data_IF_626804912995
#
_entry.id   IF_626804912995
#
_cell.length_a   1.000
_cell.length_b   1.000
_cell.length_c   1.000
_cell.angle_alpha   90.00
_cell.angle_beta   90.00
_cell.angle_gamma   90.00
#
_symmetry.space_group_name_H-M   'P 1'
#
loop_
_entity.id
_entity.type
_entity.pdbx_description
1 polymer ?
#
# COMPACT_ATOMS: atom_id res chain seq x y z
N UNK A 1 23.13 21.59 -73.23
CA UNK A 1 21.84 21.20 -72.13
C UNK A 1 21.75 20.91 -70.86
N UNK A 2 22.84 20.74 -70.46
CA UNK A 2 23.18 19.60 -69.02
C UNK A 2 23.93 20.88 -67.61
N UNK A 3 23.86 21.77 -67.82
CA UNK A 3 24.69 23.01 -67.34
C UNK A 3 23.65 23.31 -66.10
N UNK A 4 22.31 23.97 -66.26
CA UNK A 4 21.53 25.01 -65.69
C UNK A 4 20.66 24.65 -64.52
N UNK A 5 21.25 22.98 -63.89
CA UNK A 5 20.24 22.35 -62.93
C UNK A 5 20.89 21.89 -61.78
N UNK A 6 22.59 22.20 -61.11
CA UNK A 6 23.63 22.22 -60.53
C UNK A 6 23.35 23.58 -59.47
N UNK A 7 23.16 24.89 -60.69
CA UNK A 7 23.29 26.28 -59.30
C UNK A 7 21.68 26.51 -58.70
N UNK A 8 20.86 25.54 -58.97
CA UNK A 8 19.67 25.84 -57.75
C UNK A 8 19.83 25.03 -56.45
N UNK A 9 20.91 24.02 -56.28
CA UNK A 9 20.49 23.20 -55.28
C UNK A 9 21.77 23.81 -54.27
N UNK A 10 22.87 24.34 -54.87
CA UNK A 10 23.73 25.11 -54.39
C UNK A 10 23.19 26.12 -53.34
N UNK A 11 22.28 27.22 -53.53
CA UNK A 11 21.26 27.85 -53.09
C UNK A 11 20.68 27.51 -52.00
N UNK A 12 19.44 26.37 -52.13
CA UNK A 12 18.53 25.73 -51.05
C UNK A 12 19.88 25.18 -49.94
N UNK A 13 21.15 24.82 -50.21
CA UNK A 13 22.13 24.26 -49.16
C UNK A 13 22.55 25.63 -48.13
N UNK A 14 22.85 26.76 -48.77
CA UNK A 14 23.14 27.55 -48.14
C UNK A 14 22.27 28.92 -47.55
N UNK A 15 21.20 28.43 -47.89
CA UNK A 15 19.84 29.03 -46.75
C UNK A 15 19.48 27.70 -45.98
N UNK A 16 19.67 26.35 -46.29
CA UNK A 16 19.42 25.52 -44.97
C UNK A 16 20.71 26.16 -44.08
N UNK A 17 21.68 26.50 -43.90
CA UNK A 17 22.73 26.32 -43.46
C UNK A 17 22.56 27.60 -43.16
N UNK A 18 22.05 28.96 -43.35
CA UNK A 18 22.17 30.05 -42.66
C UNK A 18 20.61 30.05 -41.47
N UNK A 19 19.44 29.15 -41.88
CA UNK A 19 19.12 29.01 -40.98
C UNK A 19 18.80 27.65 -39.72
N UNK A 20 19.74 27.00 -40.12
CA UNK A 20 20.94 26.14 -38.93
C UNK A 20 21.24 27.15 -38.09
N UNK A 21 22.35 27.93 -38.48
CA UNK A 21 22.98 29.07 -37.66
C UNK A 21 21.91 29.94 -36.76
N UNK A 22 21.13 30.12 -37.52
CA UNK A 22 19.98 31.20 -36.85
C UNK A 22 19.54 30.48 -35.90
N UNK A 23 19.27 29.19 -35.38
CA UNK A 23 18.51 28.09 -34.14
C UNK A 23 19.75 28.08 -33.08
N UNK A 24 21.15 28.88 -32.50
CA UNK A 24 21.80 28.85 -31.30
C UNK A 24 21.77 30.12 -30.62
N UNK A 25 20.75 30.68 -30.57
CA UNK A 25 20.90 31.70 -29.41
C UNK A 25 19.50 31.93 -28.78
N UNK A 26 19.13 30.29 -27.67
CA UNK A 26 18.24 30.61 -27.07
C UNK A 26 18.64 30.46 -25.66
N UNK A 27 19.93 30.39 -25.72
CA UNK A 27 20.59 30.35 -24.35
C UNK A 27 21.28 32.35 -24.26
N UNK A 28 20.66 32.85 -23.01
CA UNK A 28 21.19 34.16 -22.83
C UNK A 28 22.44 33.90 -21.71
N UNK A 29 22.97 32.84 -21.71
CA UNK A 29 23.61 32.71 -20.80
C UNK A 29 23.94 31.30 -20.51
N UNK A 30 25.46 30.53 -20.99
CA UNK A 30 26.00 29.51 -20.71
C UNK A 30 27.08 29.33 -19.72
N UNK A 31 26.23 28.95 -18.73
CA UNK A 31 27.41 28.09 -17.32
C UNK A 31 28.23 26.61 -17.87
N UNK A 32 29.41 26.38 -17.68
CA UNK A 32 29.76 25.26 -17.66
C UNK A 32 29.67 24.27 -16.27
N UNK A 33 29.26 23.22 -16.79
CA UNK A 33 29.14 22.51 -16.00
C UNK A 33 29.68 20.84 -16.07
N UNK A 34 30.46 20.67 -15.10
CA UNK A 34 31.19 18.80 -15.38
C UNK A 34 30.20 18.24 -15.63
N UNK A 35 30.32 17.51 -16.49
CA UNK A 35 29.79 16.16 -16.82
C UNK A 35 29.36 15.07 -15.60
N UNK A 36 30.56 15.09 -15.62
CA UNK A 36 30.96 14.53 -13.65
C UNK A 36 29.72 14.66 -12.75
N UNK A 37 29.77 15.95 -12.24
CA UNK A 37 28.71 16.68 -11.85
C UNK A 37 27.30 16.79 -11.60
N UNK A 38 26.72 16.96 -12.76
CA UNK A 38 25.78 16.89 -13.26
C UNK A 38 24.97 15.57 -13.18
N UNK A 39 26.07 14.13 -13.66
CA UNK A 39 25.49 13.00 -13.47
C UNK A 39 24.96 12.65 -12.21
N UNK A 40 26.40 12.76 -11.41
CA UNK A 40 26.16 12.85 -9.68
C UNK A 40 24.70 13.33 -9.16
N UNK A 41 24.61 14.71 -9.61
CA UNK A 41 23.46 15.05 -9.19
C UNK A 41 22.33 14.15 -9.69
N UNK A 42 21.49 14.25 -11.12
CA UNK A 42 20.49 13.24 -11.85
C UNK A 42 20.59 12.10 -10.92
N UNK A 43 21.72 11.35 -10.77
CA UNK A 43 21.66 10.19 -10.31
C UNK A 43 21.13 9.99 -9.00
N UNK A 44 21.79 11.03 -8.31
CA UNK A 44 20.72 11.22 -6.89
C UNK A 44 19.76 11.38 -6.69
N UNK A 45 19.47 12.66 -7.73
CA UNK A 45 17.96 13.04 -7.68
C UNK A 45 16.77 11.57 -8.29
N UNK A 46 17.34 11.20 -8.96
CA UNK A 46 16.83 9.66 -9.12
C UNK A 46 16.20 8.50 -8.54
N UNK A 47 17.81 8.17 -7.77
CA UNK A 47 17.81 7.43 -6.80
C UNK A 47 16.98 8.26 -5.70
N UNK A 48 17.02 9.04 -5.28
CA UNK A 48 16.24 9.69 -4.21
C UNK A 48 14.49 9.42 -4.21
N UNK A 49 13.87 9.83 -5.49
CA UNK A 49 12.64 9.73 -6.28
C UNK A 49 12.35 8.28 -6.37
N UNK A 50 13.11 7.47 -6.59
CA UNK A 50 12.46 5.76 -6.36
C UNK A 50 12.61 5.35 -5.10
N UNK A 51 13.78 5.79 -4.28
CA UNK A 51 13.80 5.21 -2.87
C UNK A 51 12.30 5.85 -1.63
N UNK A 52 12.43 7.04 -2.18
CA UNK A 52 10.85 7.59 -1.09
C UNK A 52 10.01 8.25 -1.71
N UNK A 53 10.14 8.05 -3.07
CA UNK A 53 8.55 8.52 -3.83
C UNK A 53 8.40 7.29 -4.54
N UNK A 54 8.63 5.97 -4.34
CA UNK A 54 8.35 4.81 -5.61
C UNK A 54 8.24 3.75 -4.49
N UNK A 55 9.55 2.79 -4.28
CA UNK A 55 10.08 1.48 -4.06
C UNK A 55 9.03 1.25 -2.52
N UNK A 56 9.85 2.20 -1.45
CA UNK A 56 9.66 1.37 -0.03
C UNK A 56 8.43 2.19 0.66
N UNK A 57 7.77 1.36 1.29
CA UNK A 57 6.76 2.11 2.12
C UNK A 57 7.06 2.67 3.67
N UNK A 58 5.72 3.81 3.27
CA UNK A 58 6.09 4.54 4.96
C UNK A 58 6.06 3.34 6.09
N UNK A 59 6.70 3.83 7.16
CA UNK A 59 6.48 2.70 8.14
C UNK A 59 5.49 2.95 9.00
N UNK A 60 4.57 4.53 8.64
CA UNK A 60 3.50 4.80 9.89
C UNK A 60 2.24 4.34 9.19
N UNK A 61 2.13 4.12 7.70
CA UNK A 61 0.65 3.15 7.20
C UNK A 61 1.11 2.09 6.51
N UNK A 62 2.40 1.55 6.15
CA UNK A 62 3.01 0.69 5.48
C UNK A 62 2.41 0.86 3.80
N UNK A 63 1.90 2.36 3.52
CA UNK A 63 1.81 2.21 2.06
C UNK A 63 3.22 2.48 1.34
N UNK A 64 3.30 2.31 0.09
CA UNK A 64 3.75 2.96 -0.73
C UNK A 64 2.92 3.92 -1.35
N UNK A 65 3.55 5.30 -2.39
CA UNK A 65 3.10 6.05 -2.73
C UNK A 65 1.55 5.87 -3.37
N UNK A 66 1.90 4.79 -4.41
CA UNK A 66 0.76 4.26 -5.70
C UNK A 66 -0.69 3.55 -4.71
N UNK A 67 -0.22 2.74 -4.07
CA UNK A 67 -1.14 2.40 -2.90
C UNK A 67 -2.10 3.51 -2.11
N UNK A 68 -1.21 4.55 -1.89
CA UNK A 68 -2.10 5.16 -0.83
C UNK A 68 -2.54 6.04 -2.04
N UNK A 69 -2.55 6.44 -3.07
CA UNK A 69 -2.82 7.53 -4.18
C UNK A 69 -4.60 6.77 -4.63
N UNK A 70 -4.10 4.94 -4.46
CA UNK A 70 -5.37 4.71 -5.10
C UNK A 70 -6.55 4.22 -3.90
N UNK A 71 -6.02 4.14 -2.81
CA UNK A 71 -6.66 4.07 -1.55
C UNK A 71 -7.70 5.34 -1.39
N UNK A 72 -6.71 6.86 -1.38
CA UNK A 72 -7.24 7.94 -1.38
C UNK A 72 -8.43 8.48 -2.36
N UNK A 73 -7.92 8.20 -3.96
CA UNK A 73 -9.24 8.08 -4.76
C UNK A 73 -10.22 7.64 -5.05
N UNK A 74 -10.21 6.51 -4.62
CA UNK A 74 -11.06 5.37 -4.03
C UNK A 74 -12.28 6.15 -3.15
N UNK A 75 -11.77 6.67 -1.90
CA UNK A 75 -12.34 7.88 -0.59
C UNK A 75 -12.86 8.85 -1.39
N UNK A 76 -12.01 9.13 -2.17
CA UNK A 76 -12.62 10.89 -2.47
C UNK A 76 -13.71 10.45 -3.71
N UNK A 77 -13.66 9.23 -4.57
CA UNK A 77 -15.15 8.74 -5.08
C UNK A 77 -16.27 8.38 -4.51
N UNK A 78 -15.91 8.10 -2.97
CA UNK A 78 -17.19 7.39 -1.94
C UNK A 78 -17.14 6.22 -2.94
N UNK A 79 -16.31 5.30 -2.91
CA UNK A 79 -16.17 3.81 -3.43
C UNK A 79 -15.51 2.72 -2.32
N UNK A 80 -16.35 3.38 -1.50
CA UNK A 80 -16.15 2.73 -0.10
C UNK A 80 -17.28 1.25 0.13
N UNK A 81 -16.83 -0.01 0.80
CA UNK A 81 -17.26 -0.88 1.25
C UNK A 81 -18.58 -1.14 1.05
N UNK A 82 -19.34 -0.32 1.41
CA UNK A 82 -20.77 -0.13 1.76
C UNK A 82 -21.50 0.28 0.20
N UNK A 83 -20.45 0.39 -1.01
CA UNK A 83 -21.23 1.40 -2.38
C UNK A 83 -21.09 -0.04 -3.04
N UNK A 84 -21.89 0.79 -4.33
CA UNK A 84 -21.42 -0.84 -5.21
C UNK A 84 -20.17 0.10 -5.86
N UNK A 85 -19.47 -1.13 -6.56
CA UNK A 85 -18.83 -1.60 -7.28
C UNK A 85 -18.86 -0.32 -8.16
N UNK A 86 -17.29 0.21 -8.94
CA UNK A 86 -17.06 1.16 -9.67
C UNK A 86 -15.66 0.18 -10.85
N UNK A 87 -16.29 0.61 -12.10
CA UNK A 87 -15.28 -0.08 -12.92
C UNK A 87 -13.72 -0.09 -12.87
N UNK A 88 -13.00 -0.86 -12.78
CA UNK A 88 -11.35 -0.57 -12.17
C UNK A 88 -10.82 1.10 -13.17
N UNK A 89 -11.45 0.93 -14.65
CA UNK A 89 -10.80 1.78 -15.25
C UNK A 89 -10.70 3.11 -14.91
N UNK A 90 -11.84 3.38 -13.76
CA UNK A 90 -12.53 4.58 -13.66
C UNK A 90 -11.29 5.32 -12.61
N UNK A 91 -11.28 4.31 -11.73
CA UNK A 91 -10.24 4.47 -10.36
C UNK A 91 -9.11 4.64 -10.85
N UNK A 92 -8.64 3.73 -11.76
CA UNK A 92 -7.11 4.18 -12.67
C UNK A 92 -7.12 5.57 -13.05
N UNK A 93 -8.16 6.28 -13.89
CA UNK A 93 -8.26 7.03 -14.75
C UNK A 93 -7.93 8.45 -14.01
N UNK A 94 -8.45 8.60 -12.71
CA UNK A 94 -8.75 9.30 -11.37
C UNK A 94 -7.36 9.38 -10.85
N UNK A 95 -6.47 8.25 -10.57
CA UNK A 95 -5.12 8.17 -10.28
C UNK A 95 -4.40 8.36 -11.20
N UNK A 96 -4.66 8.45 -12.19
CA UNK A 96 -3.05 9.15 -12.53
C UNK A 96 -3.38 10.37 -13.35
N UNK A 97 -4.80 10.66 -13.55
CA UNK A 97 -5.26 12.14 -13.98
C UNK A 97 -4.88 13.07 -13.07
N UNK A 98 -4.91 12.83 -11.67
CA UNK A 98 -4.86 13.99 -10.13
C UNK A 98 -3.53 13.47 -9.42
N UNK A 99 -3.24 11.92 -9.37
CA UNK A 99 -2.35 11.74 -8.47
C UNK A 99 -1.05 10.97 -8.68
N UNK A 100 -0.90 10.27 -9.83
CA UNK A 100 -0.05 9.53 -10.14
C UNK A 100 0.52 9.52 -12.02
N UNK A 101 1.31 10.33 -12.07
CA UNK A 101 1.23 10.94 -13.21
C UNK A 101 2.26 9.53 -13.81
N UNK A 102 2.12 7.97 -14.09
CA UNK A 102 2.29 7.09 -14.73
C UNK A 102 1.87 6.09 -15.27
N UNK A 103 2.43 4.66 -16.14
CA UNK A 103 1.54 4.06 -17.09
C UNK A 103 0.56 3.73 -16.02
N UNK A 104 -0.57 3.61 -16.86
CA UNK A 104 -2.33 2.84 -16.87
C UNK A 104 -1.68 1.41 -15.52
N UNK A 105 -0.90 0.34 -16.54
CA UNK A 105 -1.06 -0.95 -16.40
C UNK A 105 -0.31 -0.78 -15.21
N UNK A 106 0.97 0.31 -14.72
CA UNK A 106 1.27 0.20 -13.31
C UNK A 106 0.72 0.45 -11.51
N UNK A 107 -0.17 1.16 -12.16
CA UNK A 107 -1.83 1.38 -11.38
C UNK A 107 -2.18 0.34 -11.65
N UNK A 108 -3.10 -0.30 -12.28
CA UNK A 108 -3.58 -1.50 -12.76
C UNK A 108 -2.91 -2.50 -11.84
N UNK A 109 -1.86 -2.98 -12.27
CA UNK A 109 -1.10 -3.86 -11.59
C UNK A 109 -1.43 -3.32 -9.78
N UNK A 110 -1.36 -3.01 -9.54
CA UNK A 110 -1.32 -2.52 -7.85
C UNK A 110 -2.69 -2.60 -6.96
N UNK A 111 -3.87 -2.12 -8.26
CA UNK A 111 -5.25 -2.43 -7.66
C UNK A 111 -5.24 -4.24 -7.74
N UNK A 112 -4.72 -4.95 -8.75
CA UNK A 112 -4.81 -6.08 -8.81
C UNK A 112 -4.49 -6.73 -7.56
N UNK A 113 -2.84 -6.47 -6.83
CA UNK A 113 -2.52 -7.05 -6.28
C UNK A 113 -3.16 -6.58 -4.49
N UNK A 114 -3.87 -5.62 -4.64
CA UNK A 114 -4.39 -5.25 -3.51
C UNK A 114 -5.96 -5.82 -3.38
N UNK A 115 -5.98 -6.60 -4.73
CA UNK A 115 -8.08 -7.16 -4.50
C UNK A 115 -7.80 -8.96 -4.46
N UNK A 116 -6.06 -9.06 -4.37
CA UNK A 116 -5.09 -10.85 -4.74
C UNK A 116 -5.51 -11.38 -3.23
N UNK A 117 -6.32 -12.51 -3.01
CA UNK A 117 -6.00 -13.40 -1.45
C UNK A 117 -4.80 -13.90 -1.45
N UNK A 118 -4.05 -14.15 -2.38
CA UNK A 118 -3.18 -14.86 -2.26
C UNK A 118 -1.83 -13.63 -1.95
N UNK A 119 -1.91 -12.75 -2.83
CA UNK A 119 -0.94 -11.31 -2.59
C UNK A 119 -0.65 -10.79 -1.20
N UNK A 120 -1.92 -10.53 -0.98
CA UNK A 120 -2.10 -9.47 0.60
C UNK A 120 -3.03 -10.79 1.50
N UNK A 121 -2.30 -10.44 2.85
CA UNK A 121 -2.97 -11.42 4.17
C UNK A 121 -4.30 -10.78 4.28
N UNK A 122 -4.77 -9.52 3.85
CA UNK A 122 -5.68 -8.58 4.12
C UNK A 122 -5.76 -7.85 2.79
N UNK A 123 -7.10 -8.50 1.82
CA UNK A 123 -6.88 -7.36 0.79
C UNK A 123 -7.67 -5.91 1.23
N UNK A 124 -6.65 -5.00 0.38
CA UNK A 124 -7.31 -3.53 1.01
C UNK A 124 -8.09 -2.98 -0.30
N UNK A 125 -8.40 -3.65 -1.38
CA UNK A 125 -9.68 -3.93 -2.62
C UNK A 125 -10.34 -4.77 -2.43
N UNK A 126 -11.73 -4.83 -2.95
CA UNK A 126 -12.99 -5.38 -2.59
C UNK A 126 -13.05 -5.75 -4.59
N UNK A 127 -12.67 -6.80 -4.90
CA UNK A 127 -12.48 -7.08 -6.47
C UNK A 127 -13.64 -7.72 -7.00
N UNK A 128 -14.67 -7.68 -7.66
CA UNK A 128 -15.47 -8.57 -8.84
C UNK A 128 -15.29 -8.60 -10.10
N UNK A 129 -14.75 -9.66 -10.16
CA UNK A 129 -14.28 -10.12 -12.02
C UNK A 129 -12.99 -11.17 -11.64
N UNK A 130 -11.81 -10.83 -12.49
CA UNK A 130 -11.15 -11.82 -13.06
C UNK A 130 -9.63 -10.64 -12.44
N UNK A 131 -9.51 -11.23 -11.21
CA UNK A 131 -8.31 -10.59 -10.90
C UNK A 131 -6.70 -11.51 -10.91
N UNK A 132 -6.65 -12.86 -11.27
CA UNK A 132 -5.75 -13.39 -11.53
C UNK A 132 -5.87 -14.78 -10.75
N UNK A 133 -4.94 -15.63 -10.73
CA UNK A 133 -4.70 -16.64 -10.22
C UNK A 133 -3.32 -17.26 -9.61
N UNK A 134 -3.41 -18.03 -8.69
CA UNK A 134 -2.22 -18.74 -7.87
C UNK A 134 -1.23 -19.60 -9.32
N UNK A 135 -1.70 -19.61 -10.32
CA UNK A 135 -1.73 -20.43 -11.22
C UNK A 135 -0.41 -19.41 -11.79
N UNK A 136 -0.67 -18.07 -12.06
CA UNK A 136 -0.25 -16.82 -12.61
C UNK A 136 -1.31 -16.57 -13.98
N UNK A 137 -2.57 -16.87 -14.18
CA UNK A 137 -2.85 -16.45 -14.97
C UNK A 137 -3.27 -14.58 -14.40
N UNK A 138 -3.17 -13.64 -15.83
CA UNK A 138 -3.12 -12.37 -15.65
C UNK A 138 -4.60 -11.72 -15.31
N UNK A 139 -4.90 -11.06 -14.48
CA UNK A 139 -5.96 -10.35 -14.67
C UNK A 139 -6.60 -10.17 -15.90
N UNK A 140 -7.99 -10.16 -15.85
CA UNK A 140 -8.82 -9.58 -16.80
C UNK A 140 -8.77 -8.11 -17.18
N UNK A 141 -8.66 -7.77 -18.56
CA UNK A 141 -8.39 -5.93 -18.52
C UNK A 141 -9.29 -5.04 -17.64
N UNK A 142 -9.05 -3.85 -17.27
CA UNK A 142 -9.68 -2.78 -15.88
C UNK A 142 -10.69 -2.75 -16.91
N UNK A 143 -11.04 -2.59 -17.89
CA UNK A 143 -12.80 -2.14 -18.24
C UNK A 143 -13.69 -3.63 -18.18
N UNK A 144 -13.05 -4.81 -17.85
CA UNK A 144 -14.00 -5.75 -17.39
C UNK A 144 -14.26 -6.00 -15.80
N UNK A 145 -13.25 -5.61 -15.15
CA UNK A 145 -13.31 -5.46 -13.68
C UNK A 145 -13.90 -4.48 -12.85
N UNK A 146 -14.57 -4.86 -11.53
CA UNK A 146 -15.23 -3.76 -11.12
C UNK A 146 -14.67 -3.79 -9.40
N UNK A 147 -14.34 -2.59 -8.80
CA UNK A 147 -13.54 -2.38 -7.46
C UNK A 147 -14.51 -1.72 -6.41
N UNK A 148 -14.45 -2.02 -5.19
CA UNK A 148 -14.52 -1.39 -4.18
C UNK A 148 -13.49 -0.94 -3.36
N UNK A 149 -13.69 0.12 -1.92
CA UNK A 149 -12.66 -0.69 -0.79
C UNK A 149 -13.11 -1.74 0.23
N UNK A 150 -12.16 -2.07 0.03
CA UNK A 150 -12.36 -3.49 1.39
C UNK A 150 -12.70 -2.76 2.38
N UNK A 151 -13.21 -3.61 3.70
CA UNK A 151 -13.73 -3.10 5.05
C UNK A 151 -12.79 -2.32 5.79
N UNK A 152 -11.86 -3.09 5.91
CA UNK A 152 -10.16 -3.09 6.45
C UNK A 152 -10.04 -1.59 5.97
N UNK A 153 -9.89 -1.76 4.53
CA UNK A 153 -9.22 -0.22 3.99
C UNK A 153 -10.01 1.12 4.43
N UNK A 154 -11.23 0.89 4.97
CA UNK A 154 -11.79 2.05 5.43
C UNK A 154 -11.39 1.97 7.15
N UNK A 155 -10.80 1.29 7.78
CA UNK A 155 -9.89 1.73 8.67
C UNK A 155 -8.87 2.58 9.04
N UNK A 156 -8.73 2.40 7.48
CA UNK A 156 -6.77 3.15 7.32
C UNK A 156 -7.09 4.56 6.92
N UNK A 157 -8.13 4.96 6.14
CA UNK A 157 -9.01 6.30 5.86
C UNK A 157 -9.36 6.86 6.92
N UNK A 158 -10.19 6.12 8.16
CA UNK A 158 -10.83 6.71 9.12
C UNK A 158 -10.32 7.87 10.15
N UNK A 159 -11.18 9.05 10.17
CA UNK A 159 -11.18 9.92 10.49
C UNK A 159 -9.90 11.05 9.40
N UNK A 160 -9.62 10.92 8.16
CA UNK A 160 -8.76 11.92 7.58
C UNK A 160 -8.94 12.86 7.30
N UNK A 161 -10.68 13.50 6.95
CA UNK A 161 -11.18 15.13 6.97
C UNK A 161 -11.06 15.78 8.43
N UNK A 162 -10.61 14.73 8.95
CA UNK A 162 -10.26 16.09 10.51
C UNK A 162 -8.79 16.08 11.01
N UNK A 163 -8.29 16.53 10.06
CA UNK A 163 -6.71 17.09 9.86
C UNK A 163 -5.80 16.20 10.71
N UNK A 164 -5.94 15.25 10.96
CA UNK A 164 -5.15 13.95 10.93
C UNK A 164 -3.51 13.85 10.40
N UNK A 165 -3.29 13.88 9.51
CA UNK A 165 -2.65 14.10 8.49
C UNK A 165 -2.12 15.26 7.49
N UNK A 166 -0.68 15.50 7.12
CA UNK A 166 -0.54 16.25 6.53
C UNK A 166 -0.96 16.30 5.02
N UNK A 167 -0.99 17.11 4.18
CA UNK A 167 -1.20 16.91 2.82
C UNK A 167 -0.16 18.36 2.26
N UNK A 168 0.21 17.15 1.12
CA UNK A 168 0.70 17.81 -0.04
C UNK A 168 0.37 18.18 -1.07
N UNK A 169 1.02 19.23 -2.29
CA UNK A 169 0.65 19.47 -3.32
C UNK A 169 0.53 17.83 -4.03
N UNK A 170 -0.12 17.66 -5.04
CA UNK A 170 0.35 16.34 -6.36
C UNK A 170 1.38 16.83 -7.06
N UNK A 171 1.53 16.58 -8.11
CA UNK A 171 3.20 16.61 -9.35
C UNK A 171 2.58 17.80 -10.03
N UNK A 172 1.38 18.34 -10.20
CA UNK A 172 1.34 19.57 -10.87
C UNK A 172 0.69 20.76 -10.32
N UNK A 173 0.46 20.36 -8.46
CA UNK A 173 -0.03 21.55 -7.58
C UNK A 173 -1.36 21.83 -7.72
N UNK A 174 -2.08 21.36 -8.32
CA UNK A 174 -3.35 21.23 -8.73
C UNK A 174 -4.35 21.09 -7.50
N UNK A 175 -3.83 19.66 -7.30
CA UNK A 175 -4.86 18.62 -6.71
C UNK A 175 -3.73 18.96 -4.71
N UNK A 176 -4.13 18.24 -4.21
CA UNK A 176 -3.49 17.92 -2.61
C UNK A 176 -3.84 16.59 -2.21
N UNK A 177 -2.80 15.97 -2.11
CA UNK A 177 -2.81 13.93 -1.77
C UNK A 177 -2.01 14.37 -0.41
N UNK A 178 -2.77 12.82 0.11
CA UNK A 178 -2.44 12.93 2.18
C UNK A 178 -0.92 12.58 1.54
N UNK A 179 -0.21 12.76 2.85
CA UNK A 179 1.32 11.77 2.70
C UNK A 179 1.57 10.84 3.46
N UNK A 180 0.82 10.72 4.40
CA UNK A 180 0.81 9.14 5.09
C UNK A 180 -1.25 9.33 5.35
N UNK A 181 -1.64 7.78 5.49
CA UNK A 181 -3.32 7.33 6.03
C UNK A 181 -2.86 7.67 7.47
N UNK A 182 -4.00 8.11 8.13
CA UNK A 182 -4.60 7.94 9.82
C UNK A 182 -4.58 6.47 9.96
N UNK A 183 -3.91 5.54 9.67
CA UNK A 183 -4.30 4.28 9.41
C UNK A 183 -4.35 3.72 10.84
N UNK A 184 -5.78 2.96 11.08
CA UNK A 184 -5.60 1.97 12.53
C UNK A 184 -5.02 1.28 12.76
N UNK A 185 -4.41 0.19 11.51
CA UNK A 185 -4.21 -0.79 11.56
C UNK A 185 -2.70 -0.44 11.01
N UNK A 186 -2.03 -1.55 11.83
CA UNK A 186 -0.59 -1.55 11.15
C UNK A 186 -0.43 -2.39 10.18
N UNK A 187 -0.69 -1.72 8.95
CA UNK A 187 -0.75 -2.74 8.00
C UNK A 187 0.89 -2.79 7.72
N UNK A 188 1.77 -2.12 7.72
CA UNK A 188 3.03 -2.49 6.99
C UNK A 188 3.39 -3.79 7.74
N UNK A 189 3.26 -4.62 8.80
CA UNK A 189 3.34 -5.63 9.65
C UNK A 189 2.41 -6.57 9.11
N UNK A 190 0.68 -6.51 8.57
CA UNK A 190 -0.04 -7.40 8.71
C UNK A 190 -0.42 -7.34 7.50
N UNK A 191 -0.05 -6.41 6.34
CA UNK A 191 0.13 -7.24 4.60
C UNK A 191 1.94 -7.06 4.32
N UNK A 192 2.53 -6.61 4.99
CA UNK A 192 4.26 -6.86 4.64
C UNK A 192 4.22 -6.07 3.33
N UNK A 193 5.30 -5.72 2.87
CA UNK A 193 6.03 -5.18 1.85
C UNK A 193 6.78 -5.72 0.94
N UNK A 194 7.08 -5.52 -0.50
CA UNK A 194 8.30 -5.98 -0.90
C UNK A 194 8.74 -4.75 -2.19
N UNK A 195 9.68 -4.50 -2.61
CA UNK A 195 10.04 -3.85 -3.42
C UNK A 195 11.93 -3.63 -3.72
N UNK A 196 12.18 -3.00 -4.25
CA UNK A 196 13.23 -2.64 -5.42
C UNK A 196 13.59 -1.25 -5.38
N UNK A 197 14.51 -0.86 -4.63
CA UNK A 197 14.71 0.52 -4.61
C UNK A 197 16.31 0.57 -5.60
N UNK A 198 16.81 1.81 -5.73
CA UNK A 198 18.32 1.94 -6.20
C UNK A 198 19.09 1.92 -4.92
N UNK A 199 20.05 0.50 -5.29
CA UNK A 199 21.07 0.48 -3.86
C UNK A 199 20.68 -0.21 -2.65
N UNK A 200 18.61 -0.29 -2.72
CA UNK A 200 18.58 -1.23 -1.39
C UNK A 200 17.19 -1.68 -1.86
N UNK A 201 16.66 -2.35 -0.82
CA UNK A 201 15.32 -3.20 -1.31
C UNK A 201 14.91 -3.60 -0.04
N UNK A 202 13.48 -3.69 0.24
CA UNK A 202 12.78 -3.86 1.03
C UNK A 202 11.99 -5.66 1.27
N UNK A 203 11.82 -6.13 1.74
CA UNK A 203 11.17 -7.17 1.79
C UNK A 203 10.85 -7.49 3.29
N UNK A 204 9.20 -7.43 3.34
CA UNK A 204 9.23 -7.20 4.77
C UNK A 204 7.91 -8.51 4.97
N UNK A 205 7.76 -9.36 5.66
CA UNK A 205 6.51 -10.57 5.79
C UNK A 205 5.53 -10.19 6.41
N UNK A 206 4.48 -10.35 5.26
CA UNK A 206 3.03 -10.24 6.37
C UNK A 206 3.19 -10.95 7.82
N UNK A 207 2.01 -10.91 8.66
CA UNK A 207 1.83 -11.09 10.01
C UNK A 207 0.28 -11.25 10.48
N UNK A 208 -0.12 -12.32 11.30
CA UNK A 208 -1.20 -12.47 11.79
C UNK A 208 -2.05 -11.39 12.57
N UNK A 209 -3.07 -10.64 12.25
CA UNK A 209 -3.48 -9.48 12.54
C UNK A 209 -3.67 -9.14 13.85
N UNK A 210 -4.42 -10.38 14.50
CA UNK A 210 -4.45 -10.19 16.25
C UNK A 210 -2.97 -10.17 17.14
N UNK A 211 -2.39 -10.85 16.59
CA UNK A 211 -0.70 -11.28 17.47
C UNK A 211 -0.27 -9.69 17.00
N UNK A 212 -0.49 -9.38 15.79
CA UNK A 212 0.32 -7.71 16.01
C UNK A 212 -0.39 -6.41 16.45
N UNK A 213 -2.10 -6.95 16.55
CA UNK A 213 -2.95 -5.96 17.85
C UNK A 213 -2.21 -6.30 19.02
N UNK A 214 -2.31 -7.73 19.40
CA UNK A 214 -1.77 -7.54 20.90
C UNK A 214 -0.84 -7.29 21.24
N UNK A 215 0.63 -7.06 20.20
CA UNK A 215 2.02 -6.73 20.84
C UNK A 215 1.80 -5.31 20.60
N UNK A 216 1.22 -4.53 19.70
CA UNK A 216 0.76 -3.15 20.22
C UNK A 216 0.34 -2.37 21.23
N UNK A 217 -0.78 -3.56 22.08
CA UNK A 217 -1.08 -3.03 23.29
C UNK A 217 -0.52 -3.65 24.20
N UNK A 218 0.48 -4.77 24.24
CA UNK A 218 1.40 -5.12 24.97
C UNK A 218 2.91 -4.27 24.91
N UNK A 219 3.08 -3.33 24.16
CA UNK A 219 3.64 -2.19 23.91
C UNK A 219 3.50 -0.78 24.54
N UNK A 220 1.92 -0.60 24.30
CA UNK A 220 1.66 0.66 24.82
C UNK A 220 1.25 0.17 26.37
N UNK A 221 1.60 -1.01 27.18
CA UNK A 221 1.67 -1.16 28.17
C UNK A 221 2.59 -1.07 29.07
N UNK A 222 3.74 -1.78 28.37
CA UNK A 222 4.97 -1.62 28.70
C UNK A 222 5.95 -1.07 27.38
N UNK A 223 6.19 -0.07 27.51
CA UNK A 223 7.10 0.79 26.74
C UNK A 223 8.24 -0.30 26.04
N UNK A 224 8.87 -0.59 27.79
CA UNK A 224 10.83 -1.23 27.25
C UNK A 224 10.11 -2.45 27.09
N UNK A 225 9.06 -3.07 26.63
CA UNK A 225 9.28 -4.31 26.04
C UNK A 225 10.27 -4.82 25.26
N UNK A 226 11.05 -6.27 25.53
CA UNK A 226 12.13 -6.35 24.31
C UNK A 226 12.20 -7.00 23.33
N UNK A 227 12.49 -7.39 22.38
CA UNK A 227 11.95 -8.06 21.09
C UNK A 227 11.47 -9.47 21.35
N UNK A 228 12.32 -9.76 22.36
CA UNK A 228 11.95 -11.40 22.51
C UNK A 228 10.70 -11.70 23.01
N UNK A 229 10.25 -10.89 24.18
CA UNK A 229 8.97 -10.25 24.54
C UNK A 229 8.01 -10.44 23.87
N UNK A 230 8.50 -9.73 22.53
CA UNK A 230 7.49 -9.08 21.09
C UNK A 230 7.13 -10.41 20.80
N UNK A 231 8.41 -11.45 20.01
CA UNK A 231 8.55 -12.42 19.69
C UNK A 231 7.67 -13.80 20.34
N UNK A 232 7.42 -13.82 21.67
CA UNK A 232 6.28 -14.70 22.45
C UNK A 232 5.04 -14.60 21.67
N UNK A 233 4.99 -13.01 21.37
CA UNK A 233 3.46 -12.76 20.83
C UNK A 233 3.10 -12.92 19.36
N UNK A 234 4.42 -12.71 18.55
CA UNK A 234 4.01 -12.74 16.91
C UNK A 234 5.50 -13.74 16.84
N UNK A 235 4.74 -15.18 16.75
CA UNK A 235 5.93 -16.11 16.86
C UNK A 235 6.66 -16.25 15.39
N UNK A 236 6.28 -15.84 14.31
CA UNK A 236 6.33 -16.15 12.80
C UNK A 236 5.20 -15.01 12.36
N UNK A 237 6.06 -14.62 10.92
CA UNK A 237 5.18 -14.22 9.73
C UNK A 237 4.35 -15.29 9.44
N UNK A 238 2.88 -15.03 8.93
CA UNK A 238 1.90 -15.43 8.58
C UNK A 238 1.14 -15.09 7.13
N UNK A 239 1.79 -15.77 6.55
CA UNK A 239 1.93 -16.05 4.99
C UNK A 239 0.20 -16.02 4.57
N UNK A 240 -0.39 -15.64 3.28
CA UNK A 240 -1.85 -15.83 2.67
C UNK A 240 -1.97 -17.32 2.34
N UNK A 241 -0.65 -17.60 1.81
CA UNK A 241 -1.07 -19.01 1.22
C UNK A 241 -0.84 -20.45 1.66
N UNK A 242 -0.60 -19.94 3.42
CA UNK A 242 -0.02 -20.42 4.25
C UNK A 242 1.14 -21.23 4.09
N UNK A 243 1.01 -22.90 4.36
CA UNK A 243 2.59 -23.48 4.26
C UNK A 243 3.15 -23.75 5.78
N UNK A 244 3.99 -24.10 5.76
CA UNK A 244 5.00 -24.67 7.18
C UNK A 244 6.35 -23.85 7.08
N UNK A 245 6.52 -22.88 7.96
CA UNK A 245 7.86 -22.02 8.43
C UNK A 245 8.87 -23.60 8.91
N UNK A 246 10.04 -23.64 8.39
CA UNK A 246 10.81 -24.59 8.77
C UNK A 246 11.78 -24.37 9.43
N UNK A 247 12.37 -24.23 10.46
CA UNK A 247 13.38 -23.28 11.38
C UNK A 247 12.63 -22.41 12.00
N UNK A 248 13.13 -21.56 13.32
CA UNK A 248 12.76 -20.81 14.04
C UNK A 248 13.89 -19.72 13.84
N UNK A 249 15.13 -20.05 13.64
CA UNK A 249 16.51 -19.10 13.76
C UNK A 249 15.94 -17.78 12.81
N UNK A 250 15.86 -18.19 11.48
CA UNK A 250 15.40 -16.99 10.21
C UNK A 250 14.59 -16.12 10.27
N UNK A 251 13.78 -16.65 11.33
CA UNK A 251 12.27 -15.34 11.89
C UNK A 251 12.96 -14.63 12.79
N UNK A 252 14.07 -15.28 14.14
CA UNK A 252 14.39 -14.61 15.43
C UNK A 252 15.50 -13.36 14.85
N UNK A 253 16.44 -14.10 13.97
CA UNK A 253 17.16 -13.17 13.63
C UNK A 253 16.48 -12.00 12.62
N UNK A 254 15.63 -11.82 11.86
CA UNK A 254 14.86 -11.13 11.01
C UNK A 254 14.12 -10.09 12.14
N UNK A 255 13.61 -10.56 12.87
CA UNK A 255 13.14 -9.67 13.83
C UNK A 255 13.86 -8.80 14.54
N UNK A 256 15.28 -9.65 15.06
CA UNK A 256 15.93 -8.59 15.89
C UNK A 256 17.03 -7.46 15.28
N UNK A 257 17.15 -8.07 13.34
CA UNK A 257 18.23 -7.24 13.08
C UNK A 257 17.46 -6.50 11.76
N UNK A 258 16.48 -6.91 11.36
CA UNK A 258 15.75 -6.78 10.04
C UNK A 258 16.13 -7.71 9.06
N UNK A 259 17.15 -8.34 9.23
CA UNK A 259 17.83 -9.55 7.82
C UNK A 259 17.60 -10.72 8.57
N UNK A 260 16.83 -11.52 7.82
CA UNK A 260 16.61 -13.36 8.10
C UNK A 260 16.12 -13.53 6.87
N UNK A 261 16.28 -15.19 7.16
CA UNK A 261 15.59 -16.35 5.98
C UNK A 261 14.64 -16.88 6.73
N UNK A 262 13.52 -16.92 5.98
CA UNK A 262 12.58 -17.93 6.97
C UNK A 262 12.45 -18.86 5.50
N UNK A 263 12.71 -20.43 5.67
CA UNK A 263 12.76 -21.40 5.20
C UNK A 263 11.03 -21.82 5.04
N UNK A 264 10.45 -21.96 4.00
CA UNK A 264 8.68 -22.45 3.77
C UNK A 264 8.72 -23.48 2.93
N UNK A 265 7.76 -24.40 3.48
CA UNK A 265 7.41 -25.46 2.89
C UNK A 265 5.86 -25.85 2.64
N UNK A 266 5.94 -26.74 1.36
CA UNK A 266 4.41 -26.56 0.95
C UNK A 266 3.79 -27.47 1.92
N UNK A 267 2.75 -27.64 2.89
CA UNK A 267 1.94 -28.82 3.41
C UNK A 267 1.56 -29.61 2.68
N UNK A 268 2.05 -30.71 2.80
CA UNK A 268 1.65 -32.10 2.27
C UNK A 268 1.69 -33.68 3.09
N UNK A 269 0.26 -34.04 2.52
CA UNK A 269 0.18 -35.45 2.57
C UNK A 269 0.11 -36.92 2.24
N UNK A 270 -0.29 -37.46 2.07
CA UNK A 270 -0.06 -38.96 1.64
C UNK A 270 -1.08 -39.40 1.66
N UNK A 271 -1.98 -40.07 0.63
CA UNK A 271 -2.64 -40.71 0.09
C UNK A 271 -2.63 -42.15 -0.85
N UNK A 272 -3.27 -43.16 -0.44
CA UNK A 272 -3.24 -44.45 -1.04
C UNK A 272 -3.96 -44.44 -2.33
N UNK A 273 -3.41 -44.89 -3.43
CA UNK A 273 -4.58 -44.69 -5.10
C UNK A 273 -4.28 -46.08 -5.24
N UNK A 274 -4.88 -46.68 -6.51
CA UNK A 274 -4.94 -48.21 -6.52
C UNK A 274 -5.25 -49.05 -5.84
N UNK A 275 -6.56 -49.27 -4.36
CA UNK A 275 -6.64 -49.68 -3.42
C UNK A 275 -5.28 -50.02 -2.94
N UNK A 276 -4.78 -48.96 -2.89
CA UNK A 276 -3.29 -49.69 -1.78
C UNK A 276 -1.56 -49.79 -2.24
N UNK A 277 -2.04 -50.05 -3.83
CA UNK A 277 -0.93 -50.73 -4.62
C UNK A 277 -0.05 -49.30 -4.81
N UNK A 278 -0.36 -48.55 -4.84
CA UNK A 278 0.48 -46.77 -5.06
C UNK A 278 0.25 -45.35 -4.63
N UNK A 279 0.86 -44.63 -4.10
CA UNK A 279 0.94 -43.77 -3.05
C UNK A 279 0.96 -42.45 -3.91
N UNK A 280 0.46 -41.22 -3.07
CA UNK A 280 0.41 -39.96 -3.91
C UNK A 280 0.93 -39.30 -2.95
N UNK A 281 1.34 -38.12 -3.20
CA UNK A 281 1.69 -36.60 -2.53
C UNK A 281 0.77 -35.69 -2.93
N UNK A 282 -0.18 -35.35 -1.56
CA UNK A 282 -1.07 -34.64 -1.92
C UNK A 282 -0.30 -33.20 -1.78
N UNK A 283 -0.30 -31.75 -2.03
CA UNK A 283 -0.28 -30.56 -1.88
C UNK A 283 -1.50 -29.71 -1.93
N UNK A 284 -1.78 -29.18 -0.56
CA UNK A 284 -2.62 -28.86 0.16
C UNK A 284 -2.41 -26.92 -0.10
N UNK A 285 -0.99 -26.85 0.91
CA UNK A 285 -0.61 -25.27 0.58
C UNK A 285 0.76 -25.18 -0.10
N UNK A 286 0.79 -23.71 -0.48
CA UNK A 286 2.22 -23.77 -1.73
C UNK A 286 3.08 -22.42 -0.76
N UNK A 287 4.39 -22.50 -1.16
CA UNK A 287 4.88 -21.75 -0.04
C UNK A 287 4.65 -20.01 -0.43
N UNK A 288 4.71 -18.96 0.20
CA UNK A 288 4.09 -18.16 -0.70
C UNK A 288 4.63 -17.48 -1.92
N UNK A 289 4.13 -16.81 -2.48
CA UNK A 289 4.76 -16.41 -4.21
C UNK A 289 5.13 -17.39 -5.18
N UNK A 290 4.73 -18.45 -4.75
CA UNK A 290 5.35 -19.72 -5.62
C UNK A 290 4.07 -19.74 -6.39
N UNK A 291 4.48 -19.66 -8.19
CA UNK A 291 3.29 -20.24 -9.24
C UNK A 291 3.09 -21.54 -8.98
N UNK A 292 1.66 -22.19 -9.36
CA UNK A 292 1.69 -23.34 -8.73
C UNK A 292 1.87 -23.90 -9.80
N UNK A 293 1.90 -23.38 -11.98
CA UNK A 293 1.59 -23.70 -13.02
C UNK A 293 3.47 -23.82 -13.13
N UNK A 294 4.19 -23.24 -12.94
CA UNK A 294 5.73 -23.15 -13.39
C UNK A 294 6.56 -24.40 -12.30
N UNK A 295 5.95 -24.56 -10.61
CA UNK A 295 6.30 -25.59 -9.94
C UNK A 295 5.62 -26.88 -10.53
N UNK A 296 5.10 -27.28 -10.93
CA UNK A 296 4.61 -28.26 -11.60
C UNK A 296 5.13 -28.84 -13.39
N UNK A 297 5.27 -27.53 -13.99
CA UNK A 297 6.56 -27.73 -15.13
C UNK A 297 7.76 -28.35 -14.85
N UNK A 298 8.26 -27.30 -13.39
CA UNK A 298 9.71 -27.54 -12.93
C UNK A 298 9.44 -29.33 -12.90
N UNK A 299 8.64 -29.36 -12.10
CA UNK A 299 8.16 -31.04 -11.38
C UNK A 299 8.78 -32.04 -12.53
N UNK A 300 7.97 -32.07 -13.87
CA UNK A 300 7.70 -32.49 -15.02
C UNK A 300 9.18 -32.59 -15.59
N UNK A 301 10.20 -31.76 -15.86
CA UNK A 301 11.42 -31.32 -16.53
C UNK A 301 12.29 -32.05 -15.72
N UNK A 302 12.10 -32.33 -14.20
CA UNK A 302 13.09 -32.74 -13.30
C UNK A 302 13.23 -34.06 -13.77
N UNK A 303 11.62 -35.04 -13.40
CA UNK A 303 11.16 -36.24 -13.86
C UNK A 303 11.88 -37.22 -15.13
N UNK A 304 11.70 -36.16 -16.52
CA UNK A 304 11.94 -35.99 -17.88
C UNK A 304 13.40 -36.17 -17.81
N UNK A 305 14.21 -35.39 -17.21
CA UNK A 305 15.69 -35.02 -16.88
C UNK A 305 16.05 -36.22 -15.87
N UNK A 306 15.31 -37.47 -15.52
CA UNK A 306 16.08 -38.10 -14.45
C UNK A 306 16.37 -37.45 -13.56
N UNK A 307 16.40 -36.62 -13.30
CA UNK A 307 16.99 -35.69 -11.97
C UNK A 307 16.02 -36.33 -10.32
N UNK A 308 14.50 -36.56 -10.39
CA UNK A 308 14.53 -37.30 -9.80
C UNK A 308 12.97 -38.38 -10.07
N UNK A 309 13.43 -39.58 -9.19
CA UNK A 309 12.77 -40.66 -9.93
C UNK A 309 11.35 -40.84 -8.92
N UNK A 310 10.98 -41.78 -9.47
CA UNK A 310 9.83 -42.46 -8.58
C UNK A 310 8.47 -41.13 -9.17
N UNK A 311 8.55 -40.50 -9.79
CA UNK A 311 6.92 -39.80 -9.86
C UNK A 311 6.52 -40.75 -11.63
N UNK A 312 5.15 -40.55 -11.31
CA UNK A 312 4.49 -41.52 -11.98
C UNK A 312 3.55 -40.17 -12.98
N UNK A 313 2.43 -39.39 -12.24
CA UNK A 313 1.52 -38.56 -13.07
C UNK A 313 1.55 -37.30 -12.04
N UNK A 314 1.53 -35.86 -12.06
CA UNK A 314 1.31 -34.57 -11.33
C UNK A 314 -0.45 -34.12 -12.13
N UNK A 315 -0.87 -34.09 -11.36
CA UNK A 315 -2.28 -33.42 -11.54
C UNK A 315 -2.82 -32.71 -10.50
N UNK A 316 -3.39 -31.48 -11.28
CA UNK A 316 -3.97 -30.48 -10.41
C UNK A 316 -5.39 -31.17 -10.62
N UNK A 317 -6.05 -30.67 -9.34
CA UNK A 317 -7.44 -31.26 -9.14
C UNK A 317 -8.22 -30.13 -8.10
N UNK A 318 -7.47 -28.72 -7.82
CA UNK A 318 -7.86 -27.87 -7.28
C UNK A 318 -9.18 -27.31 -8.02
N UNK A 319 -10.25 -27.01 -6.62
CA UNK A 319 -11.13 -26.40 -6.82
C UNK A 319 -11.61 -25.10 -5.99
N UNK A 320 -13.27 -24.93 -5.85
CA UNK A 320 -13.49 -24.03 -4.97
C UNK A 320 -13.79 -24.82 -3.60
N UNK A 321 -13.19 -25.71 -3.24
CA UNK A 321 -12.90 -26.44 -1.86
C UNK A 321 -11.62 -26.23 -1.48
N UNK A 322 -10.64 -25.40 -2.22
CA UNK A 322 -9.44 -25.33 -2.16
C UNK A 322 -8.13 -26.00 -2.96
N UNK A 323 -6.76 -26.07 -2.87
CA UNK A 323 -5.46 -26.37 -2.93
C UNK A 323 -5.63 -27.71 -3.43
N UNK A 324 -5.66 -28.60 -4.45
CA UNK A 324 -5.20 -30.18 -4.54
C UNK A 324 -3.94 -30.44 -5.56
N UNK A 325 -2.86 -30.29 -5.51
CA UNK A 325 -1.95 -30.57 -6.39
C UNK A 325 -1.89 -32.54 -6.29
N UNK A 326 -2.24 -33.18 -6.82
CA UNK A 326 -1.70 -35.10 -6.54
C UNK A 326 -0.70 -34.86 -7.59
N UNK A 327 -0.01 -35.54 -6.75
CA UNK A 327 1.95 -35.97 -7.55
C UNK A 327 1.39 -37.56 -7.20
N UNK A 328 1.34 -38.65 -8.00
CA UNK A 328 1.35 -40.06 -8.50
C UNK A 328 2.79 -40.63 -8.10
N UNK A 329 2.63 -41.54 -7.10
CA UNK A 329 4.28 -42.30 -7.10
C UNK A 329 4.21 -42.76 -8.38
N UNK A 330 5.56 -43.89 -8.89
CA UNK A 330 5.12 -45.14 -9.05
C UNK A 330 5.56 -46.04 -8.03
N UNK A 331 5.12 -47.65 -8.45
CA UNK A 331 4.86 -48.85 -7.13
C UNK A 331 6.74 -48.86 -6.70
N UNK A 332 6.57 -48.74 -5.47
CA UNK A 332 7.54 -49.50 -4.75
C UNK A 332 8.14 -48.24 -4.25
N UNK A 333 8.06 -46.94 -4.40
CA UNK A 333 8.59 -46.05 -4.09
C UNK A 333 8.28 -45.23 -2.84
N UNK A 334 9.56 -44.69 -2.15
CA UNK A 334 9.00 -44.30 -0.29
C UNK A 334 8.26 -42.71 -0.87
N UNK A 335 7.23 -42.21 -0.34
CA UNK A 335 6.45 -41.06 -0.41
C UNK A 335 7.27 -40.04 0.48
N UNK A 336 7.94 -40.34 1.27
CA UNK A 336 9.06 -39.31 2.23
C UNK A 336 10.27 -39.35 1.76
N UNK A 337 10.81 -40.29 0.86
CA UNK A 337 12.04 -39.83 0.07
C UNK A 337 12.07 -39.47 -0.99
N UNK A 338 10.62 -39.02 -1.92
CA UNK A 338 10.14 -38.43 -3.13
C UNK A 338 10.12 -37.51 -2.64
N UNK A 339 9.37 -36.76 -1.79
CA UNK A 339 8.71 -35.53 -1.34
C UNK A 339 10.30 -35.17 -0.79
N UNK A 340 11.37 -35.40 -0.33
CA UNK A 340 12.16 -34.85 0.41
C UNK A 340 13.63 -34.77 -0.74
N UNK A 341 13.47 -34.90 -2.14
CA UNK A 341 14.09 -34.76 -3.15
C UNK A 341 13.11 -33.40 -3.79
N UNK A 342 11.84 -33.26 -3.77
CA UNK A 342 11.02 -32.55 -4.36
C UNK A 342 11.50 -31.40 -3.31
N UNK A 343 11.11 -31.21 -2.17
CA UNK A 343 11.61 -29.97 -1.09
C UNK A 343 13.37 -29.09 -2.16
N UNK A 344 14.02 -29.95 -2.00
CA UNK A 344 15.48 -29.86 -2.46
C UNK A 344 15.48 -28.93 -3.63
N UNK A 345 14.76 -29.77 -5.02
CA UNK A 345 14.77 -29.79 -5.89
C UNK A 345 13.77 -28.47 -6.85
N UNK A 346 13.04 -28.12 -6.05
CA UNK A 346 11.66 -27.74 -6.48
C UNK A 346 11.30 -26.81 -5.41
N UNK A 347 10.25 -25.95 -5.88
CA UNK A 347 9.73 -24.14 -5.30
C UNK A 347 9.06 -24.71 -3.87
N UNK A 348 8.94 -26.13 -3.99
CA UNK A 348 7.66 -26.68 -2.85
C UNK A 348 8.51 -26.53 -1.71
N UNK A 349 9.62 -26.38 -1.59
CA UNK A 349 10.44 -25.40 -0.26
C UNK A 349 11.28 -24.54 -0.76
N UNK A 350 10.79 -23.28 -0.52
CA UNK A 350 11.28 -22.04 -0.98
C UNK A 350 11.79 -20.82 0.27
N UNK A 351 12.85 -19.98 -0.10
CA UNK A 351 13.22 -19.04 1.26
C UNK A 351 13.07 -17.72 1.01
N UNK A 352 11.72 -17.13 1.57
CA UNK A 352 12.06 -15.95 1.80
C UNK A 352 12.97 -15.02 2.75
N UNK A 353 13.45 -14.16 2.14
CA UNK A 353 14.71 -13.61 2.56
C UNK A 353 13.80 -12.29 3.16
N UNK A 354 13.56 -12.32 4.59
CA UNK A 354 13.22 -10.79 5.28
C UNK A 354 14.37 -9.69 4.86
N UNK A 355 14.14 -8.44 4.76
CA UNK A 355 14.93 -7.26 4.68
C UNK A 355 13.76 -6.08 5.55
N UNK A 356 13.57 -5.26 6.43
CA UNK A 356 12.26 -5.10 6.89
C UNK A 356 13.27 -3.05 6.79
N UNK A 357 13.12 -3.19 5.49
CA UNK A 357 13.55 -1.55 5.42
C UNK A 357 12.51 -0.36 4.81
N UNK A 358 12.05 0.66 5.91
CA UNK A 358 11.03 1.21 5.83
C UNK A 358 11.40 2.64 6.09
N UNK A 359 10.42 3.59 5.26
CA UNK A 359 10.53 5.11 5.58
C UNK A 359 10.21 5.47 6.69
N UNK A 360 11.23 6.07 7.37
CA UNK A 360 10.52 6.75 8.93
C UNK A 360 11.24 8.15 8.56
N UNK A 361 10.67 9.43 9.16
CA UNK A 361 10.62 10.63 8.68
C UNK A 361 11.45 10.79 7.22
N UNK A 362 10.90 10.29 6.29
CA UNK A 362 11.28 9.97 5.21
C UNK A 362 12.26 9.82 4.56
N UNK A 363 13.33 8.57 5.21
CA UNK A 363 14.52 8.69 5.25
C UNK A 363 14.60 6.40 5.59
N UNK A 364 15.20 5.86 4.60
CA UNK A 364 15.02 4.53 4.64
C UNK A 364 16.02 4.35 5.37
N UNK A 365 15.19 3.45 6.28
CA UNK A 365 15.94 2.54 7.57
C UNK A 365 15.65 0.99 7.80
N UNK A 366 16.95 0.46 8.33
CA UNK A 366 16.61 -0.78 8.80
C UNK A 366 16.39 -1.05 9.75
N UNK A 367 14.65 -2.03 10.28
CA UNK A 367 14.05 -1.79 11.08
C UNK A 367 14.51 -2.99 12.17
N UNK A 368 13.74 -3.42 13.05
CA UNK A 368 13.53 -4.19 13.76
C UNK A 368 12.04 -4.32 14.24
N UNK A 369 11.46 -5.54 14.71
CA UNK A 369 10.11 -5.52 14.94
C UNK A 369 9.87 -4.20 15.83
N UNK A 370 10.16 -4.28 16.71
CA UNK A 370 9.93 -3.17 18.01
C UNK A 370 9.95 -1.79 17.10
N UNK A 371 10.90 -1.37 16.19
CA UNK A 371 11.08 -0.08 15.42
C UNK A 371 9.61 0.41 15.01
N UNK A 372 9.04 -0.98 14.21
CA UNK A 372 8.23 -0.81 13.64
C UNK A 372 6.61 -0.49 14.16
N UNK A 373 6.79 -1.47 15.13
CA UNK A 373 5.66 -1.10 16.57
C UNK A 373 5.39 0.10 16.61
N UNK A 374 6.49 0.48 17.34
CA UNK A 374 7.06 1.74 18.01
C UNK A 374 6.61 2.99 17.22
N UNK A 375 6.74 3.01 15.69
CA UNK A 375 6.87 4.07 14.54
C UNK A 375 5.18 3.82 14.49
N UNK A 376 4.65 2.78 14.46
CA UNK A 376 3.10 2.43 14.34
C UNK A 376 2.58 3.25 15.32
N UNK A 377 2.56 3.24 17.14
CA UNK A 377 2.23 3.82 17.54
C UNK A 377 1.99 5.21 18.09
N UNK A 378 3.19 5.64 17.97
CA UNK A 378 3.37 7.02 17.59
C UNK A 378 3.05 7.78 16.89
N UNK A 379 2.80 7.27 15.37
CA UNK A 379 2.03 7.97 14.35
C UNK A 379 0.12 7.26 14.77
N UNK A 380 -0.40 6.41 15.45
CA UNK A 380 -1.50 6.47 15.83
C UNK A 380 -2.05 7.41 17.29
N UNK A 381 -0.68 7.35 18.09
CA UNK A 381 -1.00 8.66 19.02
C UNK A 381 -1.04 9.86 18.55
N UNK A 382 -0.44 10.37 17.46
CA UNK A 382 -0.20 11.55 17.01
C UNK A 382 -1.57 12.21 16.24
N UNK A 383 -2.00 11.13 15.28
CA UNK A 383 -3.58 11.37 14.62
C UNK A 383 -4.95 11.31 15.74
N UNK A 384 -4.68 10.66 17.00
CA UNK A 384 -5.82 10.78 18.03
C UNK A 384 -5.66 12.19 18.71
N UNK A 385 -4.38 12.96 18.77
CA UNK A 385 -4.94 14.04 19.69
C UNK A 385 -4.75 14.92 18.47
N UNK A 386 -4.50 14.78 16.78
CA UNK A 386 -4.91 15.68 16.18
C UNK A 386 -5.98 15.96 15.96
N UNK A 387 -7.17 14.13 16.03
CA UNK A 387 -8.25 14.33 15.48
C UNK A 387 -9.05 14.97 16.94
N UNK A 388 -8.55 14.83 18.26
CA UNK A 388 -9.05 15.54 19.24
C UNK A 388 -9.53 16.94 19.37
N UNK A 389 -8.18 17.40 18.89
CA UNK A 389 -7.90 18.99 18.94
C UNK A 389 -8.87 19.45 17.96
N UNK A 390 -8.88 18.87 16.44
CA UNK A 390 -10.40 19.49 15.45
C UNK A 390 -11.15 19.35 16.20
N UNK A 391 -12.20 18.47 16.92
CA UNK A 391 -13.16 17.88 17.27
C UNK A 391 -13.59 18.85 18.42
N UNK A 392 -12.76 19.27 19.48
CA UNK A 392 -12.45 20.37 20.15
C UNK A 392 -13.21 21.64 19.64
N UNK A 393 -11.88 21.85 19.02
CA UNK A 393 -12.25 23.04 17.54
C UNK A 393 -13.81 23.05 17.19
N UNK A 394 -14.43 22.45 16.41
CA UNK A 394 -15.71 22.29 16.38
C UNK A 394 -16.70 22.57 17.24
N UNK A 395 -16.44 21.60 18.54
CA UNK A 395 -17.54 21.39 19.72
C UNK A 395 -17.45 23.04 20.21
N UNK A 396 -16.39 23.11 20.33
CA UNK A 396 -16.07 25.44 20.62
C UNK A 396 -17.09 26.27 19.80
N UNK A 397 -16.56 26.45 18.14
CA UNK A 397 -17.51 26.81 17.62
C UNK A 397 -19.03 26.51 17.35
N UNK A 398 -19.60 25.16 17.68
CA UNK A 398 -20.75 24.70 18.09
C UNK A 398 -21.33 25.77 19.21
N UNK A 399 -20.20 25.66 20.15
CA UNK A 399 -20.90 26.13 21.58
C UNK A 399 -21.13 27.57 21.39
N UNK A 400 -20.01 28.14 21.13
CA UNK A 400 -20.22 29.94 20.66
C UNK A 400 -21.34 30.20 19.90
N UNK A 401 -21.80 29.32 18.59
CA UNK A 401 -23.36 29.73 18.07
C UNK A 401 -24.29 29.44 19.08
N UNK A 402 -24.61 28.39 19.89
CA UNK A 402 -25.36 28.18 20.58
C UNK A 402 -25.26 29.03 21.88
N UNK A 403 -24.45 29.85 22.28
CA UNK A 403 -24.28 30.59 23.17
C UNK A 403 -24.88 32.27 22.62
N UNK A 404 -24.84 32.46 21.96
CA UNK A 404 -25.11 33.28 20.76
C UNK A 404 -26.60 33.07 20.70
N UNK A 405 -26.61 32.03 20.12
CA UNK A 405 -28.70 31.81 19.77
C UNK A 405 -29.39 32.28 21.77
N UNK A 406 -28.43 31.36 22.55
CA UNK A 406 -29.09 31.92 24.07
C UNK A 406 -29.06 33.20 24.23
N UNK A 407 -28.16 33.73 24.06
CA UNK A 407 -28.63 35.48 24.52
C UNK A 407 -29.62 35.45 23.75
N UNK A 408 -29.76 35.69 22.38
CA UNK A 408 -30.75 36.10 21.34
C UNK A 408 -32.41 35.87 22.17
N UNK A 409 -32.03 34.63 22.34
CA UNK A 409 -33.96 34.44 23.00
C UNK A 409 -34.04 34.80 24.13
N UNK A 410 -33.11 35.20 24.94
CA UNK A 410 -33.28 36.05 26.40
C UNK A 410 -33.43 37.16 25.90
N UNK A 411 -32.97 37.68 25.10
CA UNK A 411 -33.65 39.24 24.52
C UNK A 411 -34.26 39.77 23.67
N UNK A 412 -35.49 38.47 22.99
CA UNK A 412 -35.36 38.12 21.93
C UNK A 412 -36.53 39.37 21.20
N UNK A 413 -37.05 40.10 21.95
CA UNK A 413 -37.95 41.59 21.84
C UNK A 413 -37.16 42.76 21.24
N UNK A 414 -35.91 43.02 21.81
CA UNK A 414 -35.36 44.11 21.59
C UNK A 414 -34.05 43.46 19.96
N UNK A 415 -33.86 42.25 19.95
CA UNK A 415 -33.55 41.80 18.83
C UNK A 415 -34.38 41.98 17.82
N UNK A 416 -35.70 41.40 17.81
CA UNK A 416 -36.43 41.67 16.73
C UNK A 416 -36.86 43.64 16.27
N UNK A 417 -36.75 44.27 17.78
CA UNK A 417 -36.98 45.74 17.54
C UNK A 417 -36.10 46.43 16.33
N UNK A 418 -34.44 46.17 16.87
CA UNK A 418 -33.79 46.33 15.58
C UNK A 418 -33.49 45.79 14.78
N UNK A 419 -34.03 44.88 14.99
CA UNK A 419 -33.97 44.13 12.85
C UNK A 419 -35.16 44.71 12.34
N UNK A 420 -35.95 45.02 13.25
CA UNK A 420 -37.43 45.88 12.18
C UNK A 420 -36.97 47.59 12.03
N UNK A 421 -36.45 48.19 12.68
CA UNK A 421 -36.02 49.51 12.78
C UNK A 421 -34.91 49.55 11.74
N UNK A 422 -34.08 48.95 11.68
CA UNK A 422 -33.03 48.85 10.82
C UNK A 422 -33.12 48.92 9.28
N UNK A 423 -32.19 49.93 8.39
CA UNK A 423 -32.52 50.11 6.94
C UNK A 423 -31.68 48.81 6.11
N UNK A 424 -31.05 48.66 6.74
CA UNK A 424 -30.37 47.49 5.96
C UNK A 424 -29.54 46.45 7.00
N UNK A 425 -29.33 44.98 6.48
CA UNK A 425 -28.82 43.90 6.78
C UNK A 425 -27.33 44.54 7.71
N UNK A 426 -26.20 45.08 7.41
CA UNK A 426 -25.07 45.53 7.74
C UNK A 426 -25.55 46.34 8.73
N UNK A 427 -26.45 47.17 8.98
CA UNK A 427 -26.23 48.34 10.44
C UNK A 427 -27.14 47.41 11.28
N UNK A 428 -28.41 46.39 11.33
CA UNK A 428 -28.92 45.72 12.16
C UNK A 428 -27.25 45.22 12.79
N UNK A 429 -26.69 44.31 12.45
CA UNK A 429 -25.11 44.02 12.26
C UNK A 429 -24.44 44.68 13.14
N UNK A 430 -24.15 45.68 12.93
CA UNK A 430 -23.53 46.38 13.70
C UNK A 430 -23.78 47.03 14.65
N UNK A 431 -25.64 47.21 15.11
CA UNK A 431 -25.74 47.34 16.48
C UNK A 431 -26.13 47.22 17.09
N UNK A 432 -26.33 45.55 16.73
CA UNK A 432 -26.43 44.19 17.58
C UNK A 432 -24.86 43.79 17.92
N UNK A 433 -23.84 44.20 17.59
CA UNK A 433 -22.47 43.83 17.56
C UNK A 433 -21.89 45.03 18.70
N UNK A 434 -22.72 46.18 18.74
CA UNK A 434 -21.81 47.32 19.61
C UNK A 434 -22.68 47.56 21.03
N UNK A 435 -23.86 46.43 21.33
CA UNK A 435 -24.84 46.10 22.71
C UNK A 435 -24.18 45.53 23.71
N UNK A 436 -24.33 45.49 24.60
CA UNK A 436 -23.46 44.01 25.34
C UNK A 436 -25.20 43.58 26.01
N UNK A 437 -24.84 42.47 25.57
CA UNK A 437 -26.58 41.13 25.79
C UNK A 437 -26.29 40.64 27.29
N UNK A 438 -27.06 40.86 28.02
CA UNK A 438 -26.92 40.15 29.14
C UNK A 438 -27.89 38.93 29.44
N UNK A 439 -27.10 37.93 29.53
CA UNK A 439 -28.08 36.12 29.61
C UNK A 439 -27.57 35.66 30.76
N UNK A 440 -28.59 35.49 32.27
CA UNK A 440 -28.11 34.80 33.15
C UNK A 440 -27.96 32.83 33.04
N UNK A 441 -28.68 32.75 31.49
CA UNK A 441 -28.30 31.19 30.89
C UNK A 441 -26.99 30.88 30.80
N UNK A 442 -26.11 31.98 30.02
CA UNK A 442 -25.26 32.11 29.58
C UNK A 442 -24.27 32.17 30.41
N UNK A 443 -24.56 32.78 31.74
CA UNK A 443 -23.64 32.99 32.67
C UNK A 443 -23.85 31.62 33.29
N UNK A 444 -24.83 31.04 33.47
CA UNK A 444 -24.99 29.55 34.56
C UNK A 444 -24.18 28.20 33.44
N UNK A 445 -24.35 28.50 32.17
CA UNK A 445 -23.75 27.44 30.59
C UNK A 445 -21.66 28.13 31.29
N UNK A 446 -21.57 28.85 31.10
CA UNK A 446 -19.74 29.34 31.60
C UNK A 446 -19.65 28.98 32.88
N UNK A 447 -20.25 28.75 34.02
CA UNK A 447 -19.89 28.05 35.27
C UNK A 447 -20.05 26.48 35.51
N UNK A 448 -20.67 25.91 33.97
CA UNK A 448 -20.06 24.19 34.45
C UNK A 448 -19.44 23.65 33.46
N UNK A 449 -18.69 24.55 32.49
CA UNK A 449 -17.25 24.67 31.84
C UNK A 449 -16.35 24.82 32.79
#
# INVERSE_FOLDING_TARGET
MLLGRYKHLSLKWLSFAASAVQMTQFAKETLPISLEEEMRRSYLDYAMSVIVGRALPDARDGLKPVHRRVLYAMHELNNDWNRPYKKSARIGGEVIGKYHPHGDLAVYDTIVRMAQDFSLRHMLVDGQGNFGSVDGDNAAAMRYTEIRLAKIAHEMLGDIDKETVDFGPNYDGSEKEPLVLPSKLPNLLVNGSAGIAVGMATNIPPHNLNEVVDACLHMLRNPDASIDELMEIIPAPDFPTAGIIYGINGVKDGYRTGRGKVVMRAKCHFEDIDRGQRQAIIVDELPYQVNKKTLQERMAELEHEKKIEGLSHIQDESDKSGMRLVIELKRGEVPEVVLNNLYKQTQLQDTFGMNMVALIDGQPRLCNLKDLISVFLQHRREVVTRRTVFELRKARDRGHVLEGLAVALANIDDFIAIIRNAPTPPVDKDELMTRSWDSILVREMLTRT
#
